data_IF_254791926817
#
_entry.id   IF_254791926817
#
_cell.length_a   1.000
_cell.length_b   1.000
_cell.length_c   1.000
_cell.angle_alpha   90.00
_cell.angle_beta   90.00
_cell.angle_gamma   90.00
#
_symmetry.space_group_name_H-M   'P 1'
#
loop_
_entity.id
_entity.type
_entity.pdbx_description
1 polymer ?
#
# COMPACT_ATOMS: atom_id res chain seq x y z
N UNK A 1 -2.93 27.33 7.84
CA UNK A 1 -3.82 27.20 6.53
C UNK A 1 -4.94 26.54 7.39
N UNK A 2 -5.77 27.37 7.47
CA UNK A 2 -7.04 26.56 8.13
C UNK A 2 -7.62 25.70 6.62
N UNK A 3 -7.56 24.20 7.01
CA UNK A 3 -8.21 22.56 6.17
C UNK A 3 -9.44 23.33 5.63
N UNK A 4 -10.19 24.30 5.78
CA UNK A 4 -11.46 24.84 4.91
C UNK A 4 -11.39 25.09 3.88
N UNK A 5 -10.18 26.08 3.70
CA UNK A 5 -9.66 26.76 2.54
C UNK A 5 -9.10 25.89 1.63
N UNK A 6 -8.86 24.57 1.49
CA UNK A 6 -8.16 23.87 0.74
C UNK A 6 -9.49 22.84 0.00
N UNK A 7 -10.52 23.36 0.28
CA UNK A 7 -11.86 22.25 -0.11
C UNK A 7 -13.01 23.32 -0.81
N UNK A 8 -12.20 24.30 -1.36
CA UNK A 8 -13.47 25.05 -2.11
C UNK A 8 -14.11 24.41 -3.47
N UNK A 9 -13.57 23.32 -4.17
CA UNK A 9 -13.95 22.20 -5.06
C UNK A 9 -15.34 21.69 -4.21
N UNK A 10 -14.89 20.96 -3.27
CA UNK A 10 -15.93 20.20 -2.18
C UNK A 10 -17.17 21.28 -1.77
N UNK A 11 -18.48 21.17 -2.12
CA UNK A 11 -19.79 21.27 -1.28
C UNK A 11 -19.20 21.30 0.02
N UNK A 12 -19.64 21.80 1.00
CA UNK A 12 -19.57 21.13 2.19
C UNK A 12 -20.66 20.30 2.26
N UNK A 13 -20.44 19.03 3.35
CA UNK A 13 -21.14 17.94 3.32
C UNK A 13 -22.34 18.36 4.24
N UNK A 14 -23.75 18.15 3.52
CA UNK A 14 -25.06 18.49 4.45
C UNK A 14 -25.85 17.21 4.20
N UNK A 15 -26.57 16.99 5.02
CA UNK A 15 -27.74 16.03 4.81
C UNK A 15 -28.31 15.60 3.57
N UNK A 16 -28.56 16.94 3.00
CA UNK A 16 -29.33 16.99 1.73
C UNK A 16 -28.11 16.90 -0.13
N UNK A 17 -26.88 16.88 0.53
CA UNK A 17 -25.95 17.00 -0.81
C UNK A 17 -25.20 15.64 -0.82
N UNK A 18 -24.97 14.89 0.58
CA UNK A 18 -24.48 13.67 1.01
C UNK A 18 -24.17 12.87 -0.33
N UNK A 19 -24.74 12.43 -1.03
CA UNK A 19 -24.59 11.61 -2.03
C UNK A 19 -23.76 12.85 -3.38
N UNK A 20 -24.13 14.02 -3.60
CA UNK A 20 -23.26 14.76 -4.33
C UNK A 20 -21.60 15.15 -3.81
N UNK A 21 -21.74 15.28 -2.28
CA UNK A 21 -20.15 15.30 -1.96
C UNK A 21 -19.28 14.35 -1.82
N UNK A 22 -19.79 12.74 -1.64
CA UNK A 22 -19.63 11.76 -2.10
C UNK A 22 -19.01 11.60 -3.64
N UNK A 23 -19.58 11.80 -4.54
CA UNK A 23 -19.31 11.84 -5.77
C UNK A 23 -18.54 12.52 -6.40
N UNK A 24 -18.58 13.54 -5.84
CA UNK A 24 -17.60 14.55 -6.21
C UNK A 24 -16.00 14.22 -5.67
N UNK A 25 -16.08 13.87 -4.35
CA UNK A 25 -14.56 13.02 -3.62
C UNK A 25 -13.88 12.05 -4.58
N UNK A 26 -14.82 11.25 -4.90
CA UNK A 26 -14.86 9.85 -5.73
C UNK A 26 -14.31 10.11 -7.03
N UNK A 27 -14.50 11.21 -7.84
CA UNK A 27 -14.37 11.87 -9.15
C UNK A 27 -12.91 12.52 -8.85
N UNK A 28 -12.84 13.09 -7.61
CA UNK A 28 -10.87 13.68 -7.29
C UNK A 28 -10.37 12.93 -7.22
N UNK A 29 -10.61 11.64 -6.33
CA UNK A 29 -9.97 10.27 -6.10
C UNK A 29 -9.25 10.17 -7.14
N UNK A 30 -10.32 9.63 -8.24
CA UNK A 30 -10.04 8.87 -9.72
C UNK A 30 -9.04 9.95 -10.16
N UNK A 31 -9.07 11.24 -10.37
CA UNK A 31 -8.40 12.22 -11.23
C UNK A 31 -6.68 12.39 -10.50
N UNK A 32 -6.91 11.98 -9.32
CA UNK A 32 -5.78 12.41 -8.76
C UNK A 32 -4.58 10.95 -8.95
N UNK A 33 -5.28 10.13 -8.17
CA UNK A 33 -5.05 8.66 -8.73
C UNK A 33 -4.20 8.91 -9.97
N UNK A 34 -4.92 8.98 -11.18
CA UNK A 34 -4.54 9.19 -13.09
C UNK A 34 -3.23 10.12 -13.05
N UNK A 35 -3.16 11.19 -12.50
CA UNK A 35 -1.91 12.01 -12.68
C UNK A 35 -0.93 11.93 -11.89
N UNK A 36 -1.25 10.74 -10.74
CA UNK A 36 0.08 10.33 -9.71
C UNK A 36 0.32 9.04 -10.43
N UNK A 37 -0.29 8.02 -11.00
CA UNK A 37 0.78 7.11 -12.08
C UNK A 37 1.36 7.43 -12.88
N UNK A 38 0.61 8.41 -13.83
CA UNK A 38 1.13 9.34 -14.89
C UNK A 38 2.37 10.38 -14.58
N UNK A 39 2.46 10.67 -13.60
CA UNK A 39 3.58 11.36 -12.85
C UNK A 39 4.87 10.48 -12.66
N UNK A 40 4.34 9.31 -12.05
CA UNK A 40 5.66 8.30 -12.06
C UNK A 40 6.53 7.91 -12.82
N UNK A 41 5.57 7.21 -14.31
CA UNK A 41 5.56 7.27 -15.11
C UNK A 41 6.48 7.47 -15.96
N UNK A 42 6.67 8.98 -16.34
CA UNK A 42 6.97 10.51 -16.89
C UNK A 42 8.60 10.98 -16.19
N UNK A 43 8.52 10.64 -14.36
CA UNK A 43 9.04 10.97 -13.66
C UNK A 43 10.15 9.69 -13.83
N UNK A 44 10.19 8.47 -14.23
CA UNK A 44 10.35 7.08 -14.16
C UNK A 44 11.79 7.70 -15.74
N UNK A 45 10.75 7.64 -16.61
CA UNK A 45 11.79 7.86 -17.96
C UNK A 45 13.00 9.04 -17.82
N UNK A 46 12.50 9.95 -17.05
CA UNK A 46 13.55 11.52 -16.80
C UNK A 46 14.13 10.72 -15.96
N UNK A 47 14.64 9.98 -14.85
CA UNK A 47 15.48 9.55 -13.92
C UNK A 47 15.99 8.20 -14.65
N UNK A 48 16.28 7.45 -16.07
CA UNK A 48 16.37 6.84 -16.02
C UNK A 48 15.75 5.26 -15.29
N UNK A 49 14.77 5.33 -14.21
CA UNK A 49 14.63 4.34 -13.21
C UNK A 49 13.43 3.39 -14.41
N UNK A 50 13.44 2.03 -14.07
CA UNK A 50 12.34 1.28 -14.85
C UNK A 50 10.86 1.12 -13.77
N UNK A 51 10.01 1.69 -14.99
CA UNK A 51 8.97 1.74 -14.15
C UNK A 51 7.78 1.04 -13.28
N UNK A 52 8.33 -0.26 -12.76
CA UNK A 52 8.29 -1.24 -12.09
C UNK A 52 8.71 -1.05 -10.83
N UNK A 53 10.48 -0.37 -10.68
CA UNK A 53 11.30 -0.05 -9.70
C UNK A 53 10.07 1.64 -8.76
N UNK A 54 10.01 2.52 -9.63
CA UNK A 54 9.45 3.52 -9.38
C UNK A 54 7.72 3.31 -8.74
N UNK A 55 6.73 2.18 -9.09
CA UNK A 55 5.54 1.76 -8.68
C UNK A 55 6.24 1.05 -7.60
N UNK A 56 6.79 0.17 -7.71
CA UNK A 56 7.13 -0.41 -5.93
C UNK A 56 7.64 0.18 -4.79
N UNK A 57 7.79 1.16 -5.13
CA UNK A 57 8.26 2.30 -4.22
C UNK A 57 7.69 3.48 -4.25
N UNK A 58 7.47 4.49 -4.73
CA UNK A 58 7.02 5.68 -4.81
C UNK A 58 5.82 5.74 -4.94
N UNK A 59 5.20 5.06 -6.05
CA UNK A 59 3.22 4.76 -6.21
C UNK A 59 2.74 4.03 -4.65
N UNK A 60 3.92 2.77 -4.46
CA UNK A 60 3.55 2.15 -3.28
C UNK A 60 3.15 2.68 -1.56
N UNK A 61 4.13 3.71 -1.73
CA UNK A 61 4.78 4.53 -0.77
C UNK A 61 3.37 5.72 -0.60
N UNK A 62 3.19 6.47 -1.77
CA UNK A 62 2.45 7.14 -2.16
C UNK A 62 0.82 6.41 -1.26
N UNK A 63 0.52 5.52 -1.77
CA UNK A 63 -0.94 5.07 -0.98
C UNK A 63 -0.69 4.55 0.14
N UNK A 64 -0.09 3.66 0.89
CA UNK A 64 0.33 4.01 2.37
C UNK A 64 0.44 5.51 2.89
N UNK A 65 0.70 6.07 2.39
CA UNK A 65 1.25 7.62 3.46
C UNK A 65 -0.07 7.91 3.95
N UNK A 66 -1.29 7.90 3.26
CA UNK A 66 -2.41 8.91 3.51
C UNK A 66 -3.08 8.20 4.52
N UNK A 67 -3.08 6.56 4.17
CA UNK A 67 -3.55 5.69 5.68
C UNK A 67 -2.61 5.85 6.50
N UNK A 68 -1.63 5.51 6.66
CA UNK A 68 -0.63 6.03 7.92
C UNK A 68 -1.05 7.38 8.48
N UNK A 69 -1.15 7.98 8.01
CA UNK A 69 -1.17 9.56 8.54
C UNK A 69 -2.94 9.53 9.53
N UNK A 70 -3.79 9.31 8.76
CA UNK A 70 -5.02 8.91 9.20
C UNK A 70 -4.84 7.94 10.65
N UNK A 71 -4.58 6.61 10.68
CA UNK A 71 -4.36 5.77 11.53
C UNK A 71 -3.91 6.52 12.88
N UNK A 72 -2.58 7.21 12.35
CA UNK A 72 -2.12 8.12 13.34
C UNK A 72 -2.73 8.99 14.20
N UNK A 73 -3.63 9.92 13.48
CA UNK A 73 -4.42 10.72 13.90
C UNK A 73 -5.71 9.88 14.63
N UNK A 74 -5.94 9.08 14.53
CA UNK A 74 -7.24 8.33 15.32
C UNK A 74 -6.53 7.37 16.71
N UNK A 75 -5.43 6.80 16.34
CA UNK A 75 -4.44 5.87 17.49
C UNK A 75 -4.08 7.55 18.77
N UNK A 76 -3.61 8.55 18.31
CA UNK A 76 -3.25 9.73 19.03
C UNK A 76 -4.78 10.74 19.78
N UNK A 77 -5.96 10.11 19.41
CA UNK A 77 -7.56 10.06 19.51
C UNK A 77 -7.85 8.90 20.88
N UNK A 78 -6.39 7.98 21.32
CA UNK A 78 -7.03 7.00 21.89
C UNK A 78 -7.76 5.75 21.28
N UNK A 79 -8.37 5.87 20.18
CA UNK A 79 -8.73 5.07 19.55
C UNK A 79 -7.75 4.03 18.60
N UNK A 80 -7.15 3.59 19.15
CA UNK A 80 -6.04 2.71 18.97
C UNK A 80 -6.37 1.28 18.04
N UNK A 81 -7.41 0.76 18.77
CA UNK A 81 -7.47 -0.47 18.59
C UNK A 81 -8.54 -0.05 16.64
N UNK A 82 -9.38 0.77 16.83
CA UNK A 82 -9.58 1.43 15.52
C UNK A 82 -8.83 1.86 14.42
N UNK A 83 -7.60 2.60 14.85
CA UNK A 83 -6.42 2.70 13.94
C UNK A 83 -5.53 1.37 12.93
N UNK A 84 -5.83 0.35 14.05
CA UNK A 84 -5.38 -1.11 13.84
C UNK A 84 -6.01 -1.44 12.88
N UNK A 85 -7.45 -1.68 13.36
CA UNK A 85 -8.61 -2.38 13.07
C UNK A 85 -8.52 -1.52 11.34
N UNK A 86 -8.45 -0.29 11.06
CA UNK A 86 -8.62 0.21 9.65
C UNK A 86 -7.16 -0.34 8.33
N UNK A 87 -6.61 -0.39 9.68
CA UNK A 87 -4.72 -0.67 9.10
C UNK A 87 -5.06 -2.05 8.28
N UNK A 88 -5.50 -2.66 8.86
CA UNK A 88 -5.25 -4.56 8.37
C UNK A 88 -6.41 -4.52 7.88
N UNK A 89 -7.57 -3.90 7.41
CA UNK A 89 -9.01 -4.24 7.03
C UNK A 89 -8.66 -3.14 5.50
N UNK A 90 -7.12 -2.18 5.57
CA UNK A 90 -7.59 -1.67 4.24
C UNK A 90 -6.70 -2.78 3.53
N UNK A 91 -5.20 -3.05 3.67
CA UNK A 91 -4.58 -4.16 2.80
C UNK A 91 -5.64 -5.51 2.55
N UNK A 92 -6.20 -5.71 3.63
CA UNK A 92 -7.01 -6.96 3.12
C UNK A 92 -8.31 -6.79 1.81
N UNK A 93 -8.76 -5.65 2.26
CA UNK A 93 -9.32 -5.04 1.16
C UNK A 93 -8.81 -4.94 -0.36
N UNK A 94 -7.58 -4.45 0.02
CA UNK A 94 -7.14 -4.34 -1.42
C UNK A 94 -6.38 -5.30 -2.03
N UNK A 95 -6.07 -6.54 -1.37
CA UNK A 95 -5.99 -8.18 -1.70
C UNK A 95 -6.95 -8.83 -2.30
N UNK A 96 -8.15 -8.72 -1.46
CA UNK A 96 -9.92 -9.23 -1.73
C UNK A 96 -10.18 -8.52 -2.46
N UNK A 97 -10.40 -7.26 -2.55
CA UNK A 97 -11.12 -6.68 -4.25
C UNK A 97 -10.40 -5.24 -4.93
N UNK A 98 -9.71 -4.69 -3.74
CA UNK A 98 -8.79 -3.82 -5.25
C UNK A 98 -7.50 -4.65 -6.60
N UNK A 99 -7.38 -5.69 -6.49
CA UNK A 99 -6.99 -6.73 -6.95
C UNK A 99 -7.48 -7.26 -8.09
N UNK A 100 -8.79 -8.26 -7.36
CA UNK A 100 -9.40 -9.11 -8.37
C UNK A 100 -10.47 -8.38 -9.24
N UNK A 101 -10.90 -7.29 -8.49
CA UNK A 101 -11.92 -6.42 -9.59
C UNK A 101 -11.36 -5.65 -10.50
N UNK A 102 -10.29 -5.08 -10.29
CA UNK A 102 -9.79 -4.62 -12.29
C UNK A 102 -9.33 -5.94 -13.16
N UNK A 103 -8.71 -6.93 -12.78
CA UNK A 103 -8.35 -8.19 -13.15
C UNK A 103 -9.55 -8.89 -14.03
N UNK A 104 -11.14 -8.93 -13.41
CA UNK A 104 -11.99 -9.27 -13.58
C UNK A 104 -12.49 -8.52 -14.82
N UNK A 105 -12.89 -7.11 -14.89
CA UNK A 105 -13.16 -6.43 -15.84
C UNK A 105 -12.17 -6.17 -16.88
N UNK A 106 -11.06 -6.27 -16.65
CA UNK A 106 -10.08 -6.30 -18.35
C UNK A 106 -10.43 -8.19 -18.64
N UNK A 107 -10.54 -8.97 -17.93
CA UNK A 107 -11.07 -10.32 -18.36
C UNK A 107 -12.16 -10.11 -19.30
N UNK A 108 -13.23 -9.45 -18.36
CA UNK A 108 -14.58 -9.60 -19.12
C UNK A 108 -14.49 -8.47 -20.50
N UNK A 109 -13.33 -7.57 -20.78
CA UNK A 109 -13.55 -6.65 -21.60
C UNK A 109 -12.31 -7.37 -22.57
N UNK A 110 -11.49 -8.17 -22.31
CA UNK A 110 -10.53 -8.86 -23.21
C UNK A 110 -11.13 -10.47 -23.36
N UNK A 111 -12.29 -10.39 -23.76
CA UNK A 111 -12.55 -12.41 -23.97
C UNK A 111 -12.57 -13.19 -23.21
N UNK A 112 -11.88 -12.95 -21.83
CA UNK A 112 -11.38 -14.20 -20.92
C UNK A 112 -9.93 -14.26 -20.95
N UNK A 113 -9.27 -13.17 -21.71
CA UNK A 113 -7.48 -13.22 -21.69
C UNK A 113 -7.41 -13.01 -20.32
N UNK A 114 -6.51 -14.28 -19.84
CA UNK A 114 -5.77 -13.91 -18.60
C UNK A 114 -4.71 -12.64 -18.19
N UNK A 115 -4.74 -12.06 -17.46
CA UNK A 115 -3.76 -11.14 -17.20
C UNK A 115 -2.74 -11.78 -17.05
N UNK A 116 -1.28 -11.51 -17.29
CA UNK A 116 -0.02 -12.38 -17.37
C UNK A 116 1.04 -11.73 -16.71
N UNK A 117 1.08 -12.27 -14.94
CA UNK A 117 1.66 -11.43 -14.29
C UNK A 117 3.80 -12.16 -14.70
N UNK A 118 4.62 -11.33 -15.02
CA UNK A 118 5.71 -11.56 -15.19
C UNK A 118 6.70 -11.52 -14.31
N UNK A 119 6.84 -12.60 -13.74
CA UNK A 119 7.77 -12.00 -12.22
C UNK A 119 8.47 -14.06 -12.49
N UNK A 120 9.92 -13.68 -12.22
CA UNK A 120 10.86 -14.95 -12.09
C UNK A 120 11.21 -15.47 -11.31
N UNK A 121 10.10 -14.92 -9.92
CA UNK A 121 10.22 -15.60 -8.27
C UNK A 121 8.69 -15.26 -8.02
N UNK A 122 7.67 -15.47 -7.92
CA UNK A 122 6.38 -14.96 -7.25
C UNK A 122 6.47 -16.10 -6.32
N UNK A 123 6.47 -17.26 -6.46
CA UNK A 123 6.41 -17.80 -5.38
C UNK A 123 7.36 -17.65 -4.14
N UNK A 124 8.66 -17.37 -4.46
CA UNK A 124 9.31 -17.24 -3.13
C UNK A 124 8.86 -15.38 -2.13
N UNK A 125 8.27 -14.86 -2.97
CA UNK A 125 7.72 -13.37 -2.78
C UNK A 125 6.30 -13.82 -1.64
N UNK A 126 5.77 -14.20 -2.35
CA UNK A 126 4.20 -14.72 -2.00
C UNK A 126 4.77 -15.69 0.14
N UNK A 127 6.21 -16.35 -0.25
CA UNK A 127 6.91 -17.37 1.04
C UNK A 127 7.33 -16.50 1.88
N UNK A 128 8.04 -15.22 2.24
CA UNK A 128 8.33 -14.11 2.54
C UNK A 128 7.53 -13.03 3.12
N UNK A 129 6.59 -12.84 2.35
CA UNK A 129 5.25 -11.95 2.72
C UNK A 129 4.13 -12.70 3.59
N UNK A 130 4.34 -14.31 3.77
CA UNK A 130 3.44 -15.15 4.25
C UNK A 130 3.91 -15.08 5.69
N UNK A 131 5.55 -15.23 5.54
CA UNK A 131 6.29 -15.43 7.13
C UNK A 131 6.48 -14.00 7.72
N UNK A 132 6.38 -12.61 6.92
CA UNK A 132 6.21 -11.78 7.78
C UNK A 132 4.75 -11.72 8.13
N UNK A 133 4.29 -11.68 7.56
CA UNK A 133 2.39 -11.58 8.00
C UNK A 133 2.25 -12.68 9.42
N UNK A 134 2.86 -13.92 9.22
CA UNK A 134 2.88 -14.86 10.40
C UNK A 134 3.69 -14.19 11.43
N UNK A 135 4.92 -13.84 11.82
CA UNK A 135 5.59 -12.80 12.41
C UNK A 135 5.10 -11.46 13.13
N UNK A 136 4.38 -10.95 12.51
CA UNK A 136 3.19 -9.74 13.02
C UNK A 136 2.68 -10.23 13.89
N UNK A 137 1.67 -11.02 13.33
CA UNK A 137 0.35 -12.00 14.41
C UNK A 137 1.19 -12.64 15.46
N UNK A 138 2.21 -13.52 15.70
CA UNK A 138 2.35 -14.11 16.37
C UNK A 138 3.05 -12.97 17.49
N UNK A 139 3.80 -11.66 16.81
CA UNK A 139 4.26 -11.00 18.24
C UNK A 139 2.71 -9.51 18.92
N UNK A 140 1.85 -10.08 18.27
CA UNK A 140 0.54 -9.08 18.53
C UNK A 140 -0.07 -10.28 19.37
N UNK A 141 -0.19 -11.58 19.15
CA UNK A 141 -0.41 -12.54 20.03
C UNK A 141 0.47 -12.72 20.83
N UNK A 142 1.42 -12.51 21.34
CA UNK A 142 2.58 -13.01 22.33
C UNK A 142 2.46 -11.48 23.08
N UNK A 143 1.97 -9.92 22.82
CA UNK A 143 1.80 -9.06 23.28
C UNK A 143 0.45 -8.87 23.72
N UNK A 144 -0.41 -9.45 24.17
CA UNK A 144 -1.51 -9.81 24.43
C UNK A 144 -2.45 -8.87 23.54
N UNK A 145 -2.60 -8.67 22.63
CA UNK A 145 -3.78 -7.38 21.73
C UNK A 145 -3.19 -6.21 22.53
N UNK A 146 -2.19 -5.88 23.33
CA UNK A 146 -2.15 -4.44 23.59
C UNK A 146 -0.87 -3.50 22.98
N UNK A 147 -1.48 -2.24 22.41
CA UNK A 147 -0.56 -1.41 22.20
C UNK A 147 -0.05 -0.81 22.96
N UNK A 148 0.92 -1.66 23.09
CA UNK A 148 2.29 -0.88 23.71
C UNK A 148 3.53 -0.26 23.49
N UNK A 149 4.57 0.49 23.76
CA UNK A 149 5.70 1.02 22.98
C UNK A 149 6.80 -0.19 22.62
N UNK A 150 6.84 -1.00 23.47
CA UNK A 150 7.99 -2.31 22.60
C UNK A 150 6.96 -2.82 21.81
N UNK A 151 5.55 -3.37 21.41
CA UNK A 151 5.14 -3.85 20.08
C UNK A 151 5.98 -2.66 19.35
N UNK A 152 5.37 -1.61 19.27
CA UNK A 152 5.68 -0.51 18.14
C UNK A 152 7.59 -1.05 17.68
N UNK A 153 8.40 -0.87 18.49
CA UNK A 153 9.68 -1.03 18.25
C UNK A 153 9.63 -2.65 17.49
N UNK A 154 9.14 -3.69 17.68
CA UNK A 154 9.22 -4.90 17.61
C UNK A 154 8.67 -4.62 15.74
N UNK A 155 7.75 -4.11 15.84
CA UNK A 155 6.97 -3.95 14.48
C UNK A 155 7.98 -3.29 13.43
N UNK A 156 8.45 -2.33 13.85
CA UNK A 156 10.07 -1.80 13.22
C UNK A 156 10.85 -2.43 13.14
N UNK A 157 11.52 -3.28 13.78
CA UNK A 157 12.56 -3.75 14.09
C UNK A 157 11.92 -5.22 12.84
N UNK A 158 10.72 -5.79 12.53
CA UNK A 158 10.44 -6.56 11.43
C UNK A 158 10.53 -6.02 10.21
N UNK A 159 9.74 -5.08 10.52
CA UNK A 159 9.80 -4.13 8.88
C UNK A 159 11.38 -3.87 8.68
N UNK A 160 12.34 -3.64 9.22
CA UNK A 160 13.42 -3.36 8.91
C UNK A 160 14.18 -4.48 8.16
N UNK A 161 14.08 -5.66 9.13
CA UNK A 161 14.67 -7.42 8.45
C UNK A 161 13.68 -7.61 7.14
N UNK A 162 12.51 -7.23 6.95
CA UNK A 162 11.69 -7.56 5.75
C UNK A 162 12.17 -6.61 4.77
N UNK A 163 12.86 -5.04 4.86
CA UNK A 163 13.42 -4.41 3.92
C UNK A 163 15.05 -5.17 3.25
N UNK A 164 15.42 -5.58 4.67
CA UNK A 164 16.96 -5.95 4.10
C UNK A 164 16.54 -7.32 3.38
N UNK A 165 15.80 -8.34 3.82
CA UNK A 165 15.39 -9.12 2.77
C UNK A 165 15.36 -9.47 1.43
N UNK A 166 14.17 -8.55 1.53
CA UNK A 166 13.32 -8.02 -0.11
C UNK A 166 14.86 -7.52 -0.84
N UNK A 167 15.58 -6.39 0.11
CA UNK A 167 16.61 -5.72 -0.82
C UNK A 167 17.94 -7.01 -1.32
N UNK A 168 18.09 -7.97 -0.46
CA UNK A 168 18.81 -8.77 -0.89
C UNK A 168 18.50 -9.66 -1.91
N UNK A 169 17.06 -9.88 -1.95
CA UNK A 169 16.80 -10.90 -3.10
C UNK A 169 16.76 -9.68 -4.50
N UNK A 170 16.50 -8.39 -4.46
CA UNK A 170 16.17 -7.56 -5.35
C UNK A 170 17.86 -7.33 -6.13
N UNK A 171 18.46 -7.51 -5.49
CA UNK A 171 20.20 -6.90 -5.84
C UNK A 171 20.42 -7.49 -6.95
N UNK A 172 20.96 -7.10 -8.13
CA UNK A 172 21.29 -8.19 -9.12
C UNK A 172 22.56 -8.59 -8.81
N UNK A 173 22.51 -9.99 -9.27
CA UNK A 173 23.16 -11.08 -9.06
C UNK A 173 24.77 -10.94 -9.98
N UNK A 174 25.14 -9.29 -10.01
CA UNK A 174 26.35 -8.58 -10.74
C UNK A 174 27.25 -8.26 -9.46
N UNK A 175 26.77 -8.42 -8.63
CA UNK A 175 28.36 -7.97 -7.27
C UNK A 175 28.77 -9.65 -7.32
N UNK A 176 29.99 -9.48 -7.53
CA UNK A 176 31.26 -10.60 -7.14
C UNK A 176 31.51 -10.95 -5.76
N UNK A 177 30.43 -10.83 -4.66
CA UNK A 177 30.52 -10.80 -3.35
C UNK A 177 29.96 -12.26 -2.80
N UNK A 178 28.72 -11.96 -3.00
CA UNK A 178 27.58 -13.08 -2.64
C UNK A 178 26.60 -13.65 -4.34
N UNK A 179 27.29 -15.04 -4.49
CA UNK A 179 27.08 -15.44 -5.60
C UNK A 179 26.48 -16.72 -5.16
N UNK A 180 24.70 -16.60 -4.65
CA UNK A 180 23.99 -17.15 -4.08
C UNK A 180 23.33 -17.45 -5.37
N UNK A 181 23.33 -18.51 -5.80
CA UNK A 181 22.22 -19.37 -6.56
C UNK A 181 20.95 -20.00 -6.24
N UNK A 182 19.72 -19.21 -6.83
CA UNK A 182 18.49 -19.96 -6.62
C UNK A 182 17.90 -20.08 -7.75
#
# INVERSE_FOLDING_TARGET
VDVEDLYWLVPKPTESRFLLTFLCSLAWIALLTYLLVWWIETAGEVFHVHYIVMSLTVLAAGTSIPDAVSSVAVARKGLGDTAISSSIGSNIFDITVGLPVPWMLFSLFNEGKAVKVKTKSIGFQIIILMLMLTAVILTVMAMKWRMNKPLGAVMFGLYFIFIALALLQHYPETSPILNIQW
#
